data_IF_691303052846
#
_entry.id   IF_691303052846
#
_cell.length_a   1.000
_cell.length_b   1.000
_cell.length_c   1.000
_cell.angle_alpha   90.00
_cell.angle_beta   90.00
_cell.angle_gamma   90.00
#
_symmetry.space_group_name_H-M   'P 1'
#
loop_
_entity.id
_entity.type
_entity.pdbx_description
1 polymer ?
#
# COMPACT_ATOMS: atom_id res chain seq x y z
N UNK A 1 -3.04 0.36 -33.70
CA UNK A 1 -3.08 -0.87 -33.31
C UNK A 1 -1.40 -1.25 -32.95
N UNK A 2 -1.26 -1.90 -31.72
CA UNK A 2 0.12 -2.14 -30.74
C UNK A 2 -0.61 -3.22 -29.81
N UNK A 3 0.38 -4.77 -29.84
CA UNK A 3 -0.09 -5.81 -29.50
C UNK A 3 0.27 -5.82 -27.90
N UNK A 4 -0.94 -6.18 -27.13
CA UNK A 4 -0.59 -6.56 -25.87
C UNK A 4 0.44 -8.13 -26.02
N UNK A 5 1.46 -8.14 -25.79
CA UNK A 5 1.91 -9.60 -25.00
C UNK A 5 1.60 -10.00 -23.97
N UNK A 6 0.19 -10.59 -23.20
CA UNK A 6 -0.19 -10.93 -22.20
C UNK A 6 0.57 -12.45 -22.39
N UNK A 7 1.80 -12.59 -21.14
CA UNK A 7 2.12 -13.79 -20.86
C UNK A 7 1.02 -14.16 -19.97
N UNK A 8 0.47 -14.71 -20.19
CA UNK A 8 -0.34 -16.26 -19.25
C UNK A 8 0.58 -17.28 -18.87
N UNK A 9 1.73 -16.40 -17.56
CA UNK A 9 2.08 -17.64 -17.22
C UNK A 9 1.68 -17.63 -15.87
N UNK A 10 0.98 -18.50 -15.10
CA UNK A 10 0.72 -18.67 -13.79
C UNK A 10 1.78 -19.19 -13.08
N UNK A 11 2.70 -18.05 -12.47
CA UNK A 11 3.56 -18.89 -11.42
C UNK A 11 3.10 -18.05 -9.86
N UNK A 12 2.58 -19.02 -9.26
CA UNK A 12 2.50 -18.71 -7.76
C UNK A 12 3.94 -18.06 -7.25
N UNK A 13 3.97 -17.21 -6.75
CA UNK A 13 5.17 -16.57 -5.97
C UNK A 13 4.61 -15.80 -4.97
N UNK A 14 4.08 -15.82 -3.90
CA UNK A 14 4.25 -16.44 -2.69
C UNK A 14 5.43 -15.33 -1.83
N UNK A 15 6.03 -15.38 -0.53
CA UNK A 15 5.05 -14.39 0.31
C UNK A 15 6.28 -13.74 1.15
N UNK A 16 6.26 -12.10 0.86
CA UNK A 16 6.70 -11.09 1.52
C UNK A 16 6.11 -10.25 2.63
N UNK A 17 5.11 -10.91 3.44
CA UNK A 17 5.15 -11.12 4.65
C UNK A 17 5.85 -11.29 5.35
N UNK A 18 6.44 -10.41 5.91
CA UNK A 18 8.11 -10.83 6.60
C UNK A 18 7.65 -11.92 7.79
N UNK A 19 8.32 -13.07 7.28
CA UNK A 19 8.44 -14.17 7.84
C UNK A 19 8.04 -13.92 9.20
N UNK A 20 7.54 -14.71 10.05
CA UNK A 20 7.24 -14.65 11.75
C UNK A 20 7.98 -15.92 11.88
N UNK A 21 9.28 -16.30 12.21
CA UNK A 21 10.32 -17.23 12.59
C UNK A 21 9.93 -18.35 11.58
N UNK A 22 10.87 -18.82 10.34
CA UNK A 22 11.12 -19.76 9.84
C UNK A 22 10.03 -20.80 9.13
N UNK A 23 8.87 -20.60 9.59
CA UNK A 23 7.54 -21.39 8.83
C UNK A 23 7.39 -20.91 7.35
N UNK A 24 6.90 -22.50 7.00
CA UNK A 24 6.72 -22.80 5.76
C UNK A 24 5.20 -21.65 5.53
N UNK A 25 4.77 -21.86 4.31
CA UNK A 25 4.12 -21.07 3.43
C UNK A 25 2.62 -21.90 3.78
N UNK A 26 2.24 -23.47 4.24
CA UNK A 26 1.14 -23.58 4.20
C UNK A 26 0.67 -23.43 5.79
N UNK A 27 1.45 -23.14 6.81
CA UNK A 27 1.79 -23.27 8.91
C UNK A 27 1.17 -22.00 8.04
N UNK A 28 1.97 -20.64 7.70
CA UNK A 28 1.40 -19.17 7.75
C UNK A 28 0.02 -19.07 6.91
N UNK A 29 -0.46 -19.71 6.05
CA UNK A 29 -1.68 -19.83 5.52
C UNK A 29 -2.95 -20.54 6.90
N UNK A 30 -2.39 -21.59 7.78
CA UNK A 30 -3.43 -22.13 8.48
C UNK A 30 -3.16 -20.85 9.90
N UNK A 31 -2.54 -20.40 9.86
CA UNK A 31 -2.26 -19.73 11.08
C UNK A 31 -3.58 -18.63 11.10
N UNK A 32 -2.78 -17.70 10.06
CA UNK A 32 -2.96 -16.29 9.93
C UNK A 32 -4.35 -16.10 8.71
N UNK A 33 -4.55 -17.21 7.63
CA UNK A 33 -4.87 -17.15 6.54
C UNK A 33 -4.38 -16.60 5.20
N UNK A 34 -5.00 -17.00 4.09
CA UNK A 34 -4.47 -16.60 2.88
C UNK A 34 -4.26 -14.96 3.01
N UNK A 35 -3.15 -14.74 1.52
CA UNK A 35 -2.89 -13.51 0.91
C UNK A 35 -3.75 -13.70 -0.46
N UNK A 36 -4.81 -12.30 -0.93
CA UNK A 36 -5.10 -12.20 -2.17
C UNK A 36 -3.97 -11.35 -2.45
N UNK A 37 -3.40 -11.44 -4.13
CA UNK A 37 -2.69 -10.72 -4.73
C UNK A 37 -2.79 -9.98 -5.15
N UNK A 38 -2.54 -8.73 -5.06
CA UNK A 38 -2.49 -7.49 -5.86
C UNK A 38 -1.55 -6.55 -6.60
N UNK A 39 -2.24 -5.45 -7.23
CA UNK A 39 -1.30 -5.05 -8.03
C UNK A 39 -1.27 -3.23 -8.11
N UNK A 40 -0.53 -2.57 -8.69
CA UNK A 40 -0.42 -1.24 -8.70
C UNK A 40 -2.19 -0.23 -9.08
N UNK A 41 -2.94 -0.69 -9.63
CA UNK A 41 -3.85 -0.39 -9.28
C UNK A 41 -4.84 -0.46 -8.73
N UNK A 42 -4.98 -1.81 -8.22
CA UNK A 42 -5.58 -1.92 -6.87
C UNK A 42 -4.90 -0.93 -5.52
N UNK A 43 -3.66 -0.59 -5.31
CA UNK A 43 -3.73 0.58 -4.41
C UNK A 43 -3.84 2.22 -4.98
N UNK A 44 -3.88 2.24 -6.42
CA UNK A 44 -4.28 3.18 -6.61
C UNK A 44 -5.96 3.60 -5.94
N UNK A 45 -6.75 2.51 -6.06
CA UNK A 45 -8.09 2.17 -6.27
C UNK A 45 -8.37 2.30 -4.42
N UNK A 46 -8.09 1.82 -3.57
CA UNK A 46 -7.81 1.67 -2.20
C UNK A 46 -7.05 3.22 -1.64
N UNK A 47 -6.18 4.06 -2.15
CA UNK A 47 -6.99 5.55 -1.71
C UNK A 47 -7.28 6.26 -2.58
N UNK A 48 -8.61 6.05 -3.39
CA UNK A 48 -9.07 7.33 -4.10
C UNK A 48 -9.55 7.94 -3.01
N UNK A 49 -9.37 9.25 -3.13
CA UNK A 49 -10.09 10.11 -2.52
C UNK A 49 -9.68 9.91 -1.08
N UNK A 50 -8.61 9.44 -0.59
CA UNK A 50 -8.21 9.80 0.69
C UNK A 50 -7.10 11.13 0.50
N UNK A 51 -7.13 11.50 2.17
CA UNK A 51 -6.96 13.24 2.15
C UNK A 51 -5.59 13.23 2.80
N UNK A 52 -4.98 11.74 2.89
CA UNK A 52 -3.48 11.98 2.88
C UNK A 52 -1.89 11.53 2.43
N UNK A 53 -1.35 11.42 2.92
CA UNK A 53 -0.12 10.98 1.52
C UNK A 53 0.11 9.56 1.89
N UNK A 54 0.21 9.50 0.83
CA UNK A 54 0.68 7.97 0.23
C UNK A 54 1.65 7.34 -0.67
N UNK A 55 2.26 6.76 -0.61
CA UNK A 55 3.34 6.31 -2.14
C UNK A 55 3.65 4.56 -2.31
N UNK A 56 3.77 4.02 -3.28
CA UNK A 56 4.26 2.50 -3.32
C UNK A 56 6.40 2.34 -3.00
N UNK A 57 6.20 1.65 -1.99
CA UNK A 57 7.68 1.38 -1.36
C UNK A 57 8.22 0.04 -2.56
N UNK A 58 9.35 -0.62 -1.80
CA UNK A 58 9.97 -1.63 -2.54
C UNK A 58 10.12 -1.82 -3.67
N UNK A 59 10.16 -3.26 -4.62
CA UNK A 59 10.73 -3.40 -5.46
C UNK A 59 9.97 -2.26 -7.23
N UNK A 60 8.85 -2.03 -6.83
CA UNK A 60 8.33 -0.78 -7.63
C UNK A 60 8.86 0.34 -7.56
N UNK A 61 9.35 0.83 -6.23
CA UNK A 61 9.60 2.45 -5.96
C UNK A 61 11.34 2.28 -6.98
N UNK A 62 12.07 1.44 -6.53
CA UNK A 62 13.08 0.85 -7.30
C UNK A 62 13.22 1.14 -8.75
N UNK A 63 12.56 0.20 -9.34
CA UNK A 63 12.11 -0.09 -11.04
C UNK A 63 11.83 1.50 -11.45
N UNK A 64 10.92 2.36 -10.67
CA UNK A 64 10.21 3.19 -11.55
C UNK A 64 11.53 4.25 -10.98
N UNK A 65 12.60 4.37 -10.28
CA UNK A 65 13.69 5.21 -10.09
C UNK A 65 14.82 4.89 -10.58
N UNK A 66 14.37 3.25 -11.20
CA UNK A 66 15.86 3.26 -11.94
C UNK A 66 15.46 2.94 -13.60
N UNK A 67 13.95 2.96 -14.13
CA UNK A 67 13.73 2.32 -14.96
C UNK A 67 13.93 1.53 -15.63
N UNK A 68 14.36 0.53 -14.70
CA UNK A 68 15.01 -0.94 -15.09
C UNK A 68 13.66 -2.24 -14.67
N UNK A 69 12.85 -2.93 -15.66
CA UNK A 69 11.85 -3.92 -15.18
C UNK A 69 12.55 -4.67 -14.28
N UNK A 70 11.58 -5.29 -13.47
CA UNK A 70 11.60 -6.41 -12.06
C UNK A 70 10.44 -7.31 -12.22
N UNK A 71 10.86 -8.59 -11.51
CA UNK A 71 9.80 -9.16 -11.24
C UNK A 71 9.34 -9.05 -10.35
N UNK A 72 7.89 -8.57 -9.39
CA UNK A 72 7.13 -8.03 -8.90
C UNK A 72 6.36 -9.20 -8.11
N UNK A 73 6.55 -9.53 -6.80
CA UNK A 73 5.78 -10.32 -6.21
C UNK A 73 4.62 -9.81 -5.47
N UNK A 74 4.86 -8.51 -4.82
CA UNK A 74 3.84 -8.09 -4.21
C UNK A 74 3.97 -6.52 -4.45
N UNK A 75 2.96 -5.51 -3.65
CA UNK A 75 3.12 -4.22 -3.56
C UNK A 75 3.11 -3.82 -2.45
N UNK A 76 4.05 -2.74 -2.14
CA UNK A 76 3.90 -1.83 -0.36
C UNK A 76 3.37 -0.68 -0.23
N UNK A 77 1.90 -0.67 -0.47
CA UNK A 77 2.01 0.82 -0.12
C UNK A 77 1.92 1.22 1.56
N UNK A 78 2.50 2.15 1.45
CA UNK A 78 2.91 3.00 2.46
C UNK A 78 2.32 4.93 2.72
N UNK A 79 2.66 4.38 4.11
CA UNK A 79 1.51 5.77 4.65
C UNK A 79 2.59 6.63 5.74
N UNK A 80 2.46 7.56 6.37
CA UNK A 80 3.05 7.97 7.56
C UNK A 80 2.51 7.20 8.27
N UNK A 81 2.83 7.81 9.83
CA UNK A 81 2.45 6.92 10.98
C UNK A 81 1.78 7.68 11.43
N UNK A 82 2.17 9.03 11.59
CA UNK A 82 0.83 10.12 11.68
C UNK A 82 -0.35 9.96 10.84
N UNK A 83 -0.54 9.47 9.70
CA UNK A 83 -1.99 9.25 8.89
C UNK A 83 -2.60 7.98 9.40
N UNK A 84 -2.35 6.99 10.45
CA UNK A 84 -2.97 6.27 10.97
C UNK A 84 -4.46 6.17 11.02
N UNK A 85 -5.12 7.40 12.01
CA UNK A 85 -6.08 7.21 11.95
C UNK A 85 -7.03 8.05 11.19
N UNK A 86 -6.29 8.42 9.98
CA UNK A 86 -6.56 9.35 8.54
C UNK A 86 -7.26 7.78 7.58
N UNK A 87 -6.11 6.49 7.68
CA UNK A 87 -6.63 5.66 7.22
C UNK A 87 -7.43 4.73 7.61
N UNK A 88 -7.92 4.39 9.11
CA UNK A 88 -8.70 3.86 9.89
C UNK A 88 -10.20 4.73 9.52
N UNK A 89 -10.13 6.01 9.41
CA UNK A 89 -11.25 6.51 9.07
C UNK A 89 -11.45 5.96 7.55
N UNK A 90 -10.60 6.62 6.39
CA UNK A 90 -10.70 6.29 5.41
C UNK A 90 -11.02 5.03 4.80
N UNK A 91 -10.66 3.67 5.83
CA UNK A 91 -11.15 2.60 5.05
C UNK A 91 -12.48 2.24 6.14
N UNK A 92 -13.04 2.50 6.38
CA UNK A 92 -14.01 2.63 7.73
C UNK A 92 -15.30 1.91 6.44
N UNK A 93 -15.94 0.26 6.75
CA UNK A 93 -17.37 -0.10 6.15
C UNK A 93 -16.55 -1.00 4.72
N UNK A 94 -15.02 -1.10 4.47
CA UNK A 94 -14.92 -1.68 3.20
C UNK A 94 -13.32 -2.21 3.85
N UNK A 95 -12.63 -2.13 4.91
CA UNK A 95 -10.91 -3.18 5.31
C UNK A 95 -11.13 -3.07 6.43
N UNK A 96 -10.96 -3.82 7.53
CA UNK A 96 -10.08 -3.99 8.31
C UNK A 96 -9.21 -3.48 8.61
N UNK A 97 -8.36 -2.95 9.48
CA UNK A 97 -7.11 -2.71 9.76
C UNK A 97 -6.30 -3.11 11.32
N UNK A 98 -5.44 -3.88 10.86
CA UNK A 98 -4.81 -4.37 11.85
C UNK A 98 -3.32 -4.33 11.94
N UNK A 99 -3.21 -3.87 13.35
CA UNK A 99 -1.55 -3.68 13.72
C UNK A 99 -0.93 -4.99 13.68
N UNK A 100 0.05 -5.41 12.50
CA UNK A 100 1.05 -6.38 12.58
C UNK A 100 2.33 -5.78 13.50
N UNK A 101 2.59 -7.04 14.50
CA UNK A 101 3.53 -6.12 15.57
C UNK A 101 4.52 -7.97 16.18
N UNK A 102 5.60 -8.02 15.66
CA UNK A 102 5.92 -8.86 16.49
C UNK A 102 5.40 -10.34 16.07
N UNK A 103 4.76 -10.66 15.27
CA UNK A 103 4.11 -11.85 15.13
C UNK A 103 2.47 -11.81 16.48
N UNK A 104 1.97 -10.58 16.50
CA UNK A 104 0.65 -10.14 17.18
C UNK A 104 -0.26 -9.56 16.18
N UNK A 105 -1.40 -10.08 15.84
CA UNK A 105 -2.07 -9.11 14.81
C UNK A 105 -3.01 -8.63 15.94
N UNK A 106 -3.13 -6.90 16.14
CA UNK A 106 -4.11 -6.27 16.91
C UNK A 106 -5.14 -5.64 16.35
N UNK A 107 -6.63 -5.71 15.50
CA UNK A 107 -7.27 -5.09 15.55
C UNK A 107 -7.76 -3.36 15.85
N UNK A 108 -7.42 -2.52 14.83
CA UNK A 108 -7.32 -1.46 14.95
C UNK A 108 -9.39 -0.77 15.22
N UNK A 109 -9.84 -1.61 15.39
CA UNK A 109 -11.17 -1.02 14.63
C UNK A 109 -12.04 -0.27 15.93
N UNK A 110 -11.33 0.24 17.13
CA UNK A 110 -11.39 0.93 18.28
C UNK A 110 -10.85 2.04 18.62
N UNK A 111 -9.59 1.37 18.30
CA UNK A 111 -8.23 2.56 19.06
C UNK A 111 -7.39 2.61 17.96
N UNK A 112 -7.46 3.09 16.72
CA UNK A 112 -6.60 3.55 15.96
C UNK A 112 -5.22 4.34 16.60
N UNK A 113 -5.46 5.26 17.81
CA UNK A 113 -4.62 6.33 18.30
C UNK A 113 -3.80 5.31 19.16
N UNK A 114 -3.55 4.82 19.27
CA UNK A 114 -3.05 3.64 20.20
C UNK A 114 -1.72 2.12 19.40
N UNK A 115 -1.69 2.65 18.36
CA UNK A 115 -0.37 2.21 17.64
C UNK A 115 0.83 1.76 18.22
N UNK A 116 1.12 0.55 18.41
CA UNK A 116 2.67 0.25 19.40
C UNK A 116 3.53 0.74 18.48
N UNK A 117 4.36 1.71 19.34
CA UNK A 117 5.39 2.66 18.45
C UNK A 117 6.33 1.67 17.57
N UNK A 118 6.31 0.19 17.98
CA UNK A 118 7.19 -0.80 17.43
C UNK A 118 6.63 -1.14 15.82
N UNK A 119 5.16 -1.10 15.88
CA UNK A 119 4.74 -1.42 14.88
C UNK A 119 5.11 -0.84 13.55
N UNK A 120 5.29 -1.69 12.90
CA UNK A 120 5.86 -0.75 11.26
C UNK A 120 5.00 -1.14 10.37
N UNK A 121 4.11 -1.81 10.38
CA UNK A 121 2.90 -2.16 8.87
C UNK A 121 1.58 -2.34 9.83
N UNK A 122 0.46 -2.40 8.82
CA UNK A 122 -0.43 -2.87 9.20
C UNK A 122 -1.31 -3.68 7.55
N UNK A 123 -2.22 -4.71 8.27
CA UNK A 123 -2.77 -5.63 7.44
C UNK A 123 -4.21 -5.10 7.24
N UNK A 124 -4.28 -5.06 6.51
CA UNK A 124 -6.02 -5.25 5.42
C UNK A 124 -6.68 -6.29 5.02
N UNK A 125 -7.54 -6.82 5.52
CA UNK A 125 -9.00 -7.09 5.12
C UNK A 125 -10.45 -7.27 4.91
N UNK A 126 -11.23 -7.35 4.28
CA UNK A 126 -12.30 -7.58 4.09
C UNK A 126 -12.98 -7.54 5.51
N UNK A 127 -12.47 -8.64 5.92
CA UNK A 127 -13.06 -9.36 7.24
C UNK A 127 -12.25 -10.81 8.02
N UNK A 128 -12.91 -10.87 8.80
CA UNK A 128 -11.74 -11.94 9.68
C UNK A 128 -11.73 -13.41 8.77
N UNK A 129 -12.61 -13.35 8.30
CA UNK A 129 -12.40 -14.42 7.34
C UNK A 129 -12.63 -14.44 5.48
N UNK A 130 -12.10 -13.17 5.46
CA UNK A 130 -11.52 -12.75 4.28
C UNK A 130 -10.13 -12.85 3.82
N UNK A 131 -9.49 -13.07 2.93
CA UNK A 131 -7.96 -12.97 2.72
C UNK A 131 -7.30 -11.78 2.91
N UNK A 132 -5.98 -11.47 3.23
CA UNK A 132 -5.58 -10.39 3.44
C UNK A 132 -5.36 -10.07 2.37
N UNK A 133 -4.93 -8.05 1.85
CA UNK A 133 -5.05 -7.93 1.03
C UNK A 133 -3.97 -6.77 0.29
N UNK A 134 -3.79 -6.23 1.79
CA UNK A 134 -2.62 -5.15 1.73
C UNK A 134 -1.54 -5.05 2.94
N UNK A 135 -0.08 -5.48 2.55
CA UNK A 135 0.70 -4.47 3.80
C UNK A 135 0.93 -3.46 3.48
N UNK A 136 0.77 -2.34 4.40
CA UNK A 136 0.89 -0.99 4.48
C UNK A 136 2.22 -0.79 5.30
N UNK A 137 2.96 -0.33 4.99
CA UNK A 137 4.08 0.27 5.45
C UNK A 137 3.96 1.54 6.36
N UNK A 138 3.62 1.44 7.87
CA UNK A 138 4.28 2.54 8.17
C UNK A 138 5.71 3.20 8.54
N UNK A 139 5.58 4.44 8.16
CA UNK A 139 7.05 4.99 8.23
C UNK A 139 6.97 6.26 8.46
N UNK A 140 8.24 7.09 9.19
CA UNK A 140 8.41 8.50 9.84
C UNK A 140 8.52 9.22 9.28
N UNK A 141 8.13 10.25 9.76
CA UNK A 141 8.40 11.71 8.95
C UNK A 141 10.16 12.30 8.31
N UNK A 142 11.09 11.17 9.25
CA UNK A 142 12.33 11.81 9.14
C UNK A 142 13.23 10.99 7.48
N UNK A 143 12.38 9.40 7.20
CA UNK A 143 13.14 9.38 6.07
C UNK A 143 12.16 9.70 4.85
N UNK A 144 11.36 10.60 4.87
CA UNK A 144 10.44 11.02 3.78
C UNK A 144 11.20 12.51 2.93
N UNK A 145 12.29 13.27 4.15
CA UNK A 145 13.19 14.30 4.05
C UNK A 145 14.13 13.96 3.50
N UNK A 146 14.59 12.91 3.89
CA UNK A 146 16.43 12.41 2.77
C UNK A 146 16.18 11.64 2.37
N UNK A 147 14.94 12.34 1.17
CA UNK A 147 14.69 12.40 -0.33
C UNK A 147 15.21 13.54 -1.06
N UNK A 148 16.11 14.60 -0.12
CA UNK A 148 15.98 16.05 -0.89
C UNK A 148 17.21 16.53 -0.81
N UNK A 149 18.09 15.62 -1.70
CA UNK A 149 19.23 15.68 -2.53
C UNK A 149 19.35 15.26 -3.44
N UNK A 150 18.55 15.99 -4.25
CA UNK A 150 18.89 15.50 -6.10
C UNK A 150 17.30 14.70 -6.61
N UNK A 151 16.63 15.23 -7.48
CA UNK A 151 15.79 14.39 -8.09
C UNK A 151 14.61 13.71 -7.60
N UNK A 152 13.71 14.20 -7.16
CA UNK A 152 11.97 13.83 -6.95
C UNK A 152 11.34 13.84 -8.38
N UNK A 153 11.30 12.50 -8.82
CA UNK A 153 10.21 12.26 -9.41
C UNK A 153 9.09 11.94 -9.22
N UNK A 154 8.04 13.15 -8.88
CA UNK A 154 7.23 12.83 -8.22
C UNK A 154 6.04 12.08 -9.15
N UNK A 155 5.99 10.81 -8.65
CA UNK A 155 4.59 9.61 -9.42
C UNK A 155 3.46 10.49 -9.01
N UNK A 156 2.94 11.38 -9.91
CA UNK A 156 1.38 11.79 -10.04
C UNK A 156 0.87 10.49 -10.60
N UNK A 157 -0.10 10.30 -9.98
CA UNK A 157 -1.26 9.42 -10.62
C UNK A 157 -2.03 11.04 -11.34
N UNK A 158 -1.78 11.10 -12.31
CA UNK A 158 -3.03 12.31 -12.79
C UNK A 158 -4.43 11.73 -12.89
N UNK A 159 -4.84 12.11 -11.79
CA UNK A 159 -6.35 12.21 -12.28
C UNK A 159 -6.40 13.74 -13.25
N UNK A 160 -7.02 13.77 -14.25
CA UNK A 160 -7.38 15.18 -15.39
C UNK A 160 -8.63 15.66 -14.95
N UNK A 161 -8.98 16.70 -14.04
CA UNK A 161 -10.12 17.39 -14.10
C UNK A 161 -9.55 18.54 -15.24
N UNK A 162 -10.32 18.57 -16.51
CA UNK A 162 -9.89 19.76 -17.55
C UNK A 162 -10.56 20.63 -16.67
N UNK A 163 -9.35 22.27 -16.98
CA UNK A 163 -10.04 23.37 -16.50
C UNK A 163 -10.18 24.27 -18.17
N UNK A 164 -11.82 24.41 -17.80
CA UNK A 164 -12.66 25.11 -19.22
C UNK A 164 -12.39 27.44 -18.79
N UNK A 165 -11.15 27.22 -19.11
CA UNK A 165 -11.18 29.07 -18.57
C UNK A 165 -11.86 29.59 -19.86
N UNK A 166 -12.55 30.77 -19.56
CA UNK A 166 -13.57 31.86 -20.78
C UNK A 166 -14.09 32.72 -20.04
N UNK A 167 -13.37 33.75 -19.28
CA UNK A 167 -12.50 34.81 -19.87
C UNK A 167 -13.09 36.53 -19.17
N UNK A 168 -11.90 36.61 -18.63
CA UNK A 168 -12.31 38.36 -18.03
C UNK A 168 -12.74 39.36 -19.56
N UNK A 169 -13.70 40.15 -19.22
CA UNK A 169 -13.57 41.42 -19.94
C UNK A 169 -14.43 42.39 -18.79
N UNK A 170 -13.74 43.34 -18.52
CA UNK A 170 -13.77 44.56 -17.91
C UNK A 170 -13.72 46.01 -18.66
N UNK A 171 -14.76 46.36 -19.21
CA UNK A 171 -14.85 47.77 -18.76
C UNK A 171 -16.56 47.97 -18.02
#
# INVERSE_FOLDING_TARGET
>A
MGRLILNSGVKSASPTARIVGGMDHDETVRLYGPWRHRTVPDVVDLFRGYSGRWWIAGGWAIEAFTGKQRVHGDIDPSIPRADVPLLCKHLQGRLDVWAADKGTLRPLVFEADSIPTACSNLWLRPSGAAPWEFDVTLTSPLWIRRLSGGLTSEIRASGSHSRTSCGRETV
#
